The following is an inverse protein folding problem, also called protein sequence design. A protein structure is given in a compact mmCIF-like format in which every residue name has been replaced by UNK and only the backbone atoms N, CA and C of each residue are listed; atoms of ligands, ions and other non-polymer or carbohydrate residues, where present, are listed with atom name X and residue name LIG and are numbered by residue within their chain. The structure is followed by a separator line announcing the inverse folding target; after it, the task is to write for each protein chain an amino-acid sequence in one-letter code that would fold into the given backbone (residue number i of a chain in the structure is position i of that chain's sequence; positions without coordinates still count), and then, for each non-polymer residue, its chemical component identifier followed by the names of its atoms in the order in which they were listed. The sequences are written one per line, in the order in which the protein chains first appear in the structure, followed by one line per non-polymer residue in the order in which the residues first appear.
data_IF_086104711640
#
_entry.id   IF_086104711640
#
_cell.length_a   1.000
_cell.length_b   1.000
_cell.length_c   1.000
_cell.angle_alpha   90.00
_cell.angle_beta   90.00
_cell.angle_gamma   90.00
#
_symmetry.space_group_name_H-M   'P 1'
#
loop_
_entity.id
_entity.type
_entity.pdbx_description
1 polymer ?
#
# COMPACT_ATOMS: atom_id res chain seq x y z
N UNK A 1 -2.35 5.07 2.64
CA UNK A 1 -1.33 5.91 2.88
C UNK A 1 -2.19 7.85 2.72
N UNK A 2 -1.33 8.58 3.68
CA UNK A 2 -1.74 9.98 3.59
C UNK A 2 -0.88 10.58 2.63
N UNK A 3 -0.12 10.55 1.96
CA UNK A 3 0.82 11.14 0.84
C UNK A 3 0.54 10.98 -0.27
N UNK A 4 -0.38 9.66 -0.98
CA UNK A 4 -0.12 9.29 -2.28
C UNK A 4 -1.27 10.57 -3.03
N UNK A 5 -2.12 10.37 -2.41
CA UNK A 5 -3.00 11.70 -3.52
C UNK A 5 -3.04 13.02 -3.28
N UNK A 6 -1.95 13.41 -2.72
CA UNK A 6 -0.88 15.14 -2.58
C UNK A 6 -0.16 14.92 -3.85
N UNK A 7 0.36 14.31 -4.41
CA UNK A 7 0.83 14.53 -5.96
C UNK A 7 -0.08 15.14 -6.92
N UNK A 8 -1.06 15.18 -7.25
CA UNK A 8 -1.94 15.59 -8.22
C UNK A 8 -2.57 17.05 -7.64
N UNK A 9 -2.75 17.31 -6.44
CA UNK A 9 -2.72 18.88 -6.37
C UNK A 9 -2.53 19.56 -4.97
N UNK A 10 -1.71 18.97 -3.95
CA UNK A 10 -0.45 19.94 -3.46
C UNK A 10 1.28 19.57 -3.69
N UNK A 11 1.30 18.88 -4.18
CA UNK A 11 3.28 18.82 -4.64
C UNK A 11 3.50 17.90 -5.75
N UNK A 12 3.59 18.37 -6.77
CA UNK A 12 3.66 17.28 -7.97
C UNK A 12 5.30 16.64 -7.67
N UNK A 13 5.86 17.08 -7.11
CA UNK A 13 7.15 16.45 -6.91
C UNK A 13 7.20 15.03 -5.55
N UNK A 14 6.07 14.99 -5.13
CA UNK A 14 5.81 13.71 -3.91
C UNK A 14 6.12 12.36 -5.27
N UNK A 15 6.33 12.08 -4.32
CA UNK A 15 6.57 9.93 -4.98
C UNK A 15 5.43 9.15 -4.43
N UNK A 16 3.88 10.01 -4.72
CA UNK A 16 2.94 9.03 -4.73
C UNK A 16 1.78 8.53 -5.69
N UNK A 17 0.91 8.78 -5.60
CA UNK A 17 -0.36 7.48 -6.81
C UNK A 17 -0.10 8.25 -7.81
N UNK A 18 -0.26 7.71 -8.81
CA UNK A 18 -0.90 8.03 -10.12
C UNK A 18 -2.27 7.64 -10.18
N UNK A 19 -2.34 7.06 -9.92
CA UNK A 19 -4.15 6.80 -9.99
C UNK A 19 -4.73 5.29 -10.35
N UNK A 20 -3.41 4.43 -11.25
CA UNK A 20 -3.03 3.26 -12.28
C UNK A 20 -2.43 2.33 -11.04
N UNK A 21 -2.06 2.36 -10.22
CA UNK A 21 -1.61 1.36 -9.22
C UNK A 21 -3.00 0.31 -8.87
N UNK A 22 -2.91 -0.51 -9.24
CA UNK A 22 -4.18 -1.78 -8.53
C UNK A 22 -3.34 -3.20 -8.05
N UNK A 23 -3.91 -3.10 -7.29
CA UNK A 23 -3.73 -5.44 -6.34
C UNK A 23 -4.43 -6.09 -7.18
N UNK A 24 -4.78 -7.17 -7.83
CA UNK A 24 -5.83 -8.50 -7.71
C UNK A 24 -5.88 -8.79 -6.46
N UNK A 25 -7.47 -8.97 -6.94
CA UNK A 25 -8.03 -10.10 -5.08
C UNK A 25 -7.01 -11.44 -5.16
N UNK A 26 -6.91 -12.21 -6.13
CA UNK A 26 -5.46 -13.32 -6.09
C UNK A 26 -4.53 -13.02 -6.73
N UNK A 27 -3.39 -12.75 -6.86
CA UNK A 27 -2.63 -12.74 -7.63
C UNK A 27 -1.77 -13.41 -8.61
N UNK A 28 -1.72 -14.54 -8.39
CA UNK A 28 -1.38 -15.89 -8.63
C UNK A 28 -2.65 -16.04 -9.77
N UNK A 29 -3.74 -15.74 -9.80
CA UNK A 29 -4.82 -15.45 -10.95
C UNK A 29 -4.96 -14.46 -11.77
N UNK A 30 -4.55 -14.57 -13.05
CA UNK A 30 -4.11 -13.37 -13.70
C UNK A 30 -5.35 -13.07 -14.00
N UNK A 31 -6.54 -13.87 -14.09
CA UNK A 31 -8.25 -13.39 -14.67
C UNK A 31 -8.63 -12.56 -13.25
N UNK A 32 -8.30 -13.19 -12.02
CA UNK A 32 -8.34 -12.22 -10.73
C UNK A 32 -9.12 -10.88 -11.06
N UNK A 33 -10.40 -10.54 -10.21
CA UNK A 33 -10.52 -8.80 -10.15
C UNK A 33 -9.76 -8.40 -9.97
N UNK A 34 -9.51 -6.47 -10.09
CA UNK A 34 -8.45 -5.85 -9.52
C UNK A 34 -8.90 -4.52 -8.94
N UNK A 35 -8.32 -4.43 -7.50
CA UNK A 35 -8.93 -3.62 -6.86
C UNK A 35 -7.39 -2.50 -6.84
N UNK A 36 -8.16 -1.09 -7.38
CA UNK A 36 -7.40 -0.17 -8.01
C UNK A 36 -7.67 1.32 -6.88
N UNK A 37 -6.39 1.58 -6.97
CA UNK A 37 -6.47 2.59 -5.70
C UNK A 37 -7.61 3.93 -6.12
N UNK A 38 -8.31 4.54 -5.34
CA UNK A 38 -9.54 5.54 -5.21
C UNK A 38 -9.10 6.27 -4.19
N UNK A 39 -9.55 7.53 -4.23
CA UNK A 39 -9.25 8.86 -2.93
C UNK A 39 -10.56 9.04 -2.30
N UNK A 40 -11.65 8.03 -2.02
CA UNK A 40 -12.72 8.12 -1.50
C UNK A 40 -12.48 7.23 -0.27
N UNK A 41 -11.34 7.58 0.55
CA UNK A 41 -11.22 6.66 1.69
C UNK A 41 -12.41 7.45 3.18
N UNK A 42 -13.06 6.39 3.71
CA UNK A 42 -13.94 6.57 5.01
C UNK A 42 -12.76 6.21 6.38
N UNK A 43 -13.22 7.05 7.30
CA UNK A 43 -12.64 6.98 8.53
C UNK A 43 -13.50 5.54 8.86
N UNK A 44 -12.49 4.75 9.12
CA UNK A 44 -12.39 3.27 9.41
C UNK A 44 -11.97 2.69 10.38
N UNK A 45 -12.50 1.63 11.48
CA UNK A 45 -12.08 0.90 12.20
C UNK A 45 -11.51 -0.06 12.31
N UNK A 46 -11.46 -1.24 10.74
CA UNK A 46 -10.55 -1.88 10.10
C UNK A 46 -9.01 -1.44 10.02
N UNK A 47 -8.93 -2.60 10.95
CA UNK A 47 -7.13 -2.50 10.77
C UNK A 47 -6.34 -3.61 10.25
N UNK A 48 -5.82 -3.45 9.01
CA UNK A 48 -5.04 -4.25 8.07
C UNK A 48 -3.97 -5.00 9.54
N UNK A 49 -3.69 -6.27 8.90
CA UNK A 49 -2.50 -7.36 9.18
C UNK A 49 -1.09 -6.07 8.85
N UNK A 50 -0.92 -6.15 10.23
CA UNK A 50 0.70 -5.05 11.10
C UNK A 50 1.85 -6.40 11.70
N UNK A 51 1.68 -7.50 11.19
CA UNK A 51 3.00 -8.82 11.67
C UNK A 51 4.04 -8.61 10.15
N UNK A 52 4.77 -9.07 10.95
CA UNK A 52 5.80 -9.35 9.69
C UNK A 52 5.63 -10.04 9.15
N UNK A 53 4.63 -11.23 8.88
CA UNK A 53 4.66 -11.82 7.77
C UNK A 53 3.51 -11.08 7.38
N UNK A 54 2.32 -10.52 7.62
CA UNK A 54 1.21 -9.80 7.09
C UNK A 54 2.21 -8.55 6.00
N UNK A 55 2.85 -8.00 6.60
CA UNK A 55 3.56 -6.92 5.82
C UNK A 55 4.37 -7.38 4.46
N UNK A 56 5.63 -8.58 5.03
CA UNK A 56 5.59 -9.00 4.04
C UNK A 56 5.27 -9.85 2.88
N UNK A 57 3.61 -10.26 3.21
CA UNK A 57 2.60 -10.82 2.50
C UNK A 57 2.31 -9.72 1.43
N UNK A 58 1.88 -8.28 1.79
CA UNK A 58 1.60 -7.31 1.39
C UNK A 58 2.63 -6.58 0.54
N UNK A 59 3.91 -6.45 0.52
CA UNK A 59 4.44 -6.06 0.17
C UNK A 59 5.45 -7.10 -1.22
N UNK A 60 5.52 -8.51 -1.01
CA UNK A 60 6.27 -9.33 -1.97
C UNK A 60 5.36 -10.39 -2.34
N UNK A 61 3.95 -10.06 -1.98
CA UNK A 61 2.82 -11.13 -2.31
C UNK A 61 2.56 -12.61 -1.47
N UNK A 62 1.80 -13.29 -1.64
CA UNK A 62 2.08 -14.52 -1.16
C UNK A 62 2.55 -15.67 -1.56
N UNK A 63 3.09 -16.52 -1.19
CA UNK A 63 4.35 -17.63 -1.26
C UNK A 63 5.68 -16.82 -1.76
N UNK A 64 5.16 -15.89 -1.54
CA UNK A 64 7.16 -15.17 -1.06
C UNK A 64 7.90 -16.38 0.17
N UNK A 65 8.38 -17.43 -0.10
CA UNK A 65 8.11 -18.25 1.20
C UNK A 65 9.29 -17.20 2.04
N UNK A 66 9.94 -18.04 3.43
CA UNK A 66 10.85 -17.98 4.23
C UNK A 66 12.34 -17.23 3.68
N UNK A 67 12.16 -17.99 3.10
CA UNK A 67 13.89 -18.02 2.11
C UNK A 67 14.78 -17.35 1.56
N UNK A 68 14.00 -15.74 1.89
CA UNK A 68 14.69 -14.45 1.41
C UNK A 68 14.98 -13.72 2.30
N UNK A 69 15.92 -14.07 3.02
CA UNK A 69 17.22 -13.64 3.68
C UNK A 69 18.09 -12.85 3.25
N UNK A 70 19.13 -11.82 3.64
CA UNK A 70 20.14 -11.81 3.46
C UNK A 70 21.32 -13.07 4.15
N UNK A 71 21.78 -13.59 2.70
CA UNK A 71 22.74 -14.75 2.95
C UNK A 71 22.27 -16.05 3.02
N UNK A 72 20.70 -16.53 2.55
CA UNK A 72 20.03 -17.96 2.17
C UNK A 72 20.09 -18.59 0.94
N UNK A 73 21.26 -17.81 0.32
CA UNK A 73 21.63 -18.44 -1.07
C UNK A 73 20.38 -18.30 -2.09
N UNK A 74 19.56 -17.98 -2.25
CA UNK A 74 18.42 -18.19 -2.59
C UNK A 74 18.06 -16.81 -3.72
N UNK A 75 17.62 -16.72 -4.78
CA UNK A 75 17.08 -15.62 -5.72
C UNK A 75 16.51 -14.73 -5.14
N UNK A 76 16.77 -12.95 -5.04
CA UNK A 76 16.02 -12.10 -4.44
C UNK A 76 14.66 -11.83 -4.63
N UNK A 77 14.03 -11.69 -3.71
CA UNK A 77 12.76 -11.86 -4.19
C UNK A 77 12.38 -10.17 -4.33
N UNK A 78 11.86 -9.74 -5.69
CA UNK A 78 11.56 -8.34 -5.94
C UNK A 78 10.32 -8.22 -5.07
N UNK A 79 10.10 -6.74 -4.90
CA UNK A 79 8.66 -6.30 -4.26
C UNK A 79 7.75 -6.20 -4.92
N UNK A 80 6.86 -7.08 -5.26
CA UNK A 80 5.50 -6.81 -6.05
C UNK A 80 4.50 -6.12 -5.68
N UNK A 81 5.03 -5.73 -4.67
CA UNK A 81 3.51 -4.52 -4.12
C UNK A 81 2.20 -4.95 -4.88
N UNK A 82 1.91 -6.84 -4.76
CA UNK A 82 0.68 -7.31 -5.28
C UNK A 82 -0.35 -7.70 -3.83
N UNK A 83 0.09 -7.75 -3.05
CA UNK A 83 -0.63 -8.51 -2.00
C UNK A 83 -1.16 -7.77 -1.05
N UNK A 84 -1.30 -6.55 -1.37
CA UNK A 84 -2.19 -5.57 -0.29
C UNK A 84 -3.77 -6.13 -0.05
N UNK A 85 -4.45 -6.49 -1.23
CA UNK A 85 -5.78 -6.57 -1.23
C UNK A 85 -5.89 -8.17 -1.09
N UNK A 86 -5.30 -8.86 -0.84
CA UNK A 86 -5.21 -10.71 -0.73
C UNK A 86 -5.16 -10.85 1.04
N UNK A 87 -3.69 -10.10 1.10
CA UNK A 87 -3.58 -10.42 2.56
C UNK A 87 -5.05 -9.58 3.22
N UNK A 88 -5.31 -8.21 3.21
CA UNK A 88 -6.35 -7.53 3.98
C UNK A 88 -7.65 -8.34 3.84
N UNK A 89 -8.25 -9.55 2.76
CA UNK A 89 -9.25 -10.61 2.50
C UNK A 89 -8.70 -11.37 3.67
N UNK A 90 -7.38 -12.00 4.23
CA UNK A 90 -7.83 -12.88 5.34
C UNK A 90 -8.18 -12.10 6.98
N UNK A 91 -8.13 -10.73 6.86
CA UNK A 91 -8.95 -9.94 7.83
C UNK A 91 -10.38 -9.66 7.77
N UNK A 92 -10.84 -9.03 6.78
CA UNK A 92 -12.19 -9.18 6.44
C UNK A 92 -12.68 -8.66 5.31
N UNK A 93 -13.84 -8.71 4.60
CA UNK A 93 -14.22 -8.69 3.25
C UNK A 93 -14.33 -7.04 3.27
N UNK A 94 -14.66 -5.96 4.36
CA UNK A 94 -14.96 -5.22 4.27
C UNK A 94 -13.60 -4.27 3.96
N UNK A 95 -12.91 -4.86 5.06
CA UNK A 95 -10.89 -4.24 4.86
C UNK A 95 -10.75 -4.79 2.88
N UNK A 96 -10.77 -5.54 2.77
CA UNK A 96 -10.22 -6.47 1.51
C UNK A 96 -11.02 -4.99 0.49
N UNK A 97 -11.94 -4.39 0.49
CA UNK A 97 -12.82 -3.22 -0.08
C UNK A 97 -11.95 -1.53 -0.37
N UNK A 98 -11.72 -1.71 1.31
CA UNK A 98 -10.90 -0.23 1.61
C UNK A 98 -9.33 -0.30 1.18
N UNK A 99 -8.69 -1.37 1.50
CA UNK A 99 -6.99 -1.35 1.74
C UNK A 99 -6.67 -0.16 0.38
N UNK A 100 -7.27 -0.32 -0.89
CA UNK A 100 -6.52 -0.06 -1.63
C UNK A 100 -7.15 1.71 -1.58
N UNK A 101 -8.03 2.25 -0.52
CA UNK A 101 -8.30 3.52 -0.67
C UNK A 101 -7.60 4.35 0.17
N UNK A 102 -7.46 6.05 -0.41
CA UNK A 102 -6.43 6.57 0.01
C UNK A 102 -7.72 7.92 0.70
N UNK A 103 -7.14 8.84 1.19
CA UNK A 103 -7.58 10.13 1.53
C UNK A 103 -7.34 10.97 0.09
N UNK A 104 -8.16 11.87 -0.06
CA UNK A 104 -7.97 12.79 -0.84
C UNK A 104 -7.75 14.14 0.51
N UNK A 105 -6.56 14.95 -0.57
CA UNK A 105 -6.05 16.06 0.59
C UNK A 105 -7.00 16.53 1.49
N UNK A 106 -7.99 16.96 0.64
CA UNK A 106 -9.12 18.00 1.28
C UNK A 106 -9.82 16.97 2.49
N UNK A 107 -9.62 16.09 3.05
CA UNK A 107 -9.77 15.21 4.19
C UNK A 107 -8.71 14.92 5.31
N UNK A 108 -7.61 15.58 5.02
CA UNK A 108 -6.65 15.51 5.79
C UNK A 108 -6.01 16.78 5.12
N UNK A 109 -6.65 17.93 5.54
CA UNK A 109 -6.17 19.10 5.24
C UNK A 109 -4.80 20.03 5.84
N UNK A 110 -4.15 19.56 7.44
CA UNK A 110 -3.31 19.61 8.26
C UNK A 110 -2.35 18.92 7.32
N UNK A 111 -2.11 17.94 6.89
CA UNK A 111 -0.96 17.25 6.22
C UNK A 111 -0.82 17.93 4.73
N UNK A 112 -2.02 18.16 4.48
CA UNK A 112 -2.10 19.00 2.96
C UNK A 112 -1.18 20.17 2.89
N UNK A 113 -1.31 21.13 4.30
CA UNK A 113 -0.62 22.34 4.46
C UNK A 113 0.31 21.74 4.62
N UNK A 114 1.21 20.66 5.34
CA UNK A 114 2.31 20.29 5.98
C UNK A 114 3.38 20.11 4.71
N UNK A 115 2.54 18.94 4.06
CA UNK A 115 3.58 18.85 2.79
C UNK A 115 3.36 19.95 1.82
N UNK A 116 2.93 21.10 1.55
CA UNK A 116 2.86 22.42 1.07
C UNK A 116 3.60 23.09 1.41
N UNK A 117 4.07 23.51 2.80
CA UNK A 117 4.57 24.58 2.95
C UNK A 117 6.36 24.21 4.16
N UNK A 118 6.16 22.69 3.60
CA UNK A 118 7.38 22.25 4.21
C UNK A 118 8.05 21.15 3.63
N UNK A 119 9.49 20.59 3.97
CA UNK A 119 10.04 19.71 3.42
C UNK A 119 9.27 18.41 3.70
N UNK A 120 9.19 17.12 2.96
CA UNK A 120 9.08 15.89 2.83
C UNK A 120 9.75 15.51 2.62
N UNK A 121 9.84 14.11 3.62
CA UNK A 121 10.38 12.74 3.07
C UNK A 121 9.62 11.66 2.85
N UNK A 122 9.47 11.37 1.57
CA UNK A 122 8.38 10.65 1.02
C UNK A 122 9.04 9.15 0.73
N UNK A 123 10.35 8.96 0.79
CA UNK A 123 10.99 7.91 1.15
C UNK A 123 11.34 7.48 2.28
N UNK A 124 11.12 7.39 3.00
CA UNK A 124 10.90 6.96 4.25
C UNK A 124 10.09 5.70 4.23
N UNK A 125 11.12 4.63 5.15
CA UNK A 125 10.73 2.99 5.30
C UNK A 125 10.77 2.46 6.61
N UNK A 126 10.08 1.42 7.17
CA UNK A 126 10.74 0.97 8.35
C UNK A 126 11.63 0.03 8.22
N UNK A 127 12.08 -0.05 9.27
CA UNK A 127 13.79 -1.13 9.17
C UNK A 127 13.14 -2.90 8.96
N UNK A 128 11.83 -3.14 9.05
CA UNK A 128 11.84 -4.56 9.29
C UNK A 128 10.42 -4.12 8.13
N UNK A 129 10.00 -5.08 7.29
CA UNK A 129 8.29 -5.05 7.23
C UNK A 129 7.54 -5.25 8.17
#
# INVERSE_FOLDING_TARGET
HMLGWMKRSVNPAIDGLTGAECNRVSPSDPGSPRVCVSDDAAYVAADPGHSFEAVREQVFGAGAGAASGPGAGGKPIVPTMSGFVEQASTVSPELMRGVMRGFRPERVPVFAALAREYAVFDRWFSSLP
#
